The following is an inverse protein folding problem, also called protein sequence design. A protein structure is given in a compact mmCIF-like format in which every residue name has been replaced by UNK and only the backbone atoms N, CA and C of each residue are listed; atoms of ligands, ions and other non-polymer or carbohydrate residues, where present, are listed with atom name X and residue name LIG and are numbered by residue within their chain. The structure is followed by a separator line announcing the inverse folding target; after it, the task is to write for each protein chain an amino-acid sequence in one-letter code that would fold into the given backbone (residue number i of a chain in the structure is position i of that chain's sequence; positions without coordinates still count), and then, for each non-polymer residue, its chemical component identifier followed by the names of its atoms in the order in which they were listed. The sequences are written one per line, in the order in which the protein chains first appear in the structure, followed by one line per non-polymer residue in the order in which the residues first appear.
data_IF_250078375458
#
_entry.id   IF_250078375458
#
_cell.length_a   1.000
_cell.length_b   1.000
_cell.length_c   1.000
_cell.angle_alpha   90.00
_cell.angle_beta   90.00
_cell.angle_gamma   90.00
#
_symmetry.space_group_name_H-M   'P 1'
#
loop_
_entity.id
_entity.type
_entity.pdbx_description
1 polymer ?
#
# COMPACT_ATOMS: atom_id res chain seq x y z
N UNK A 1 -14.96 -8.32 17.17
CA UNK A 1 -14.50 -8.11 17.60
C UNK A 1 -13.74 -6.56 16.42
N UNK A 2 -13.95 -7.03 15.30
CA UNK A 2 -13.13 -5.65 14.74
C UNK A 2 -14.24 -4.49 14.94
N UNK A 3 -15.65 -4.85 15.33
CA UNK A 3 -16.69 -3.69 15.28
C UNK A 3 -16.60 -2.41 16.74
N UNK A 4 -15.47 -3.17 17.49
CA UNK A 4 -14.98 -1.93 18.57
C UNK A 4 -13.69 -1.32 17.84
N UNK A 5 -13.28 -1.05 16.60
CA UNK A 5 -12.27 -0.41 16.17
C UNK A 5 -12.81 0.55 14.85
N UNK A 6 -11.77 2.00 14.68
CA UNK A 6 -12.57 2.26 14.27
C UNK A 6 -11.03 2.79 13.19
N UNK A 7 -10.84 2.44 11.51
CA UNK A 7 -9.42 2.49 10.99
C UNK A 7 -9.50 4.16 10.50
N UNK A 8 -8.00 4.34 11.07
CA UNK A 8 -7.24 5.99 10.42
C UNK A 8 -6.42 5.74 9.52
N UNK A 9 -6.33 6.27 8.42
CA UNK A 9 -5.01 5.78 7.11
C UNK A 9 -4.51 7.66 7.72
N UNK A 10 -3.45 7.43 7.47
CA UNK A 10 -2.24 8.41 7.81
C UNK A 10 -1.27 8.38 6.39
N UNK A 11 -0.15 9.32 5.78
CA UNK A 11 0.33 9.24 5.18
C UNK A 11 1.42 10.06 5.45
N UNK A 12 2.88 9.70 4.98
CA UNK A 12 3.76 10.80 4.76
C UNK A 12 5.25 10.09 3.77
N UNK A 13 6.61 10.89 4.14
CA UNK A 13 7.38 10.70 3.30
C UNK A 13 8.34 9.82 3.77
N UNK A 14 8.53 9.88 5.05
CA UNK A 14 9.26 8.85 6.24
C UNK A 14 8.42 7.96 7.11
N UNK A 15 9.03 6.85 7.85
CA UNK A 15 8.21 6.22 9.11
C UNK A 15 7.90 6.96 10.19
N UNK A 16 8.19 8.00 10.44
CA UNK A 16 8.39 9.44 11.25
C UNK A 16 6.43 9.91 11.46
N UNK A 17 5.43 9.03 11.73
CA UNK A 17 4.13 9.52 11.92
C UNK A 17 3.41 10.71 12.92
N UNK A 18 4.45 11.23 13.60
CA UNK A 18 4.16 12.80 13.40
C UNK A 18 3.77 13.55 12.42
N UNK A 19 4.80 13.21 11.14
CA UNK A 19 4.82 14.39 10.05
C UNK A 19 3.78 13.55 8.84
N UNK A 20 3.24 12.61 9.45
CA UNK A 20 1.86 12.18 8.70
C UNK A 20 0.72 13.32 8.61
N UNK A 21 0.34 13.46 7.73
CA UNK A 21 -1.32 13.55 7.34
C UNK A 21 -2.48 12.67 7.36
N UNK A 22 -3.54 13.09 8.17
CA UNK A 22 -4.72 12.48 7.70
C UNK A 22 -5.37 11.97 6.37
N UNK A 23 -5.45 10.85 5.89
CA UNK A 23 -5.69 11.03 4.71
C UNK A 23 -7.78 10.92 4.70
N UNK A 24 -8.02 11.47 3.34
CA UNK A 24 -9.52 11.91 4.07
C UNK A 24 -10.35 10.43 2.99
N UNK A 25 -10.53 8.97 3.30
CA UNK A 25 -11.19 7.93 3.39
C UNK A 25 -11.80 8.59 2.25
N UNK A 26 -11.85 7.58 0.96
CA UNK A 26 -13.48 7.62 0.28
C UNK A 26 -13.89 9.02 -0.49
N UNK A 27 -13.05 10.23 0.50
CA UNK A 27 -13.34 11.70 -0.24
C UNK A 27 -12.60 11.76 -1.75
N UNK A 28 -13.39 12.25 -2.55
CA UNK A 28 -11.80 13.04 -3.84
C UNK A 28 -11.22 14.22 -3.90
N UNK A 29 -10.80 14.25 -2.31
CA UNK A 29 -9.85 15.19 -2.12
C UNK A 29 -8.54 14.52 -2.02
N UNK A 30 -7.74 14.77 -2.53
CA UNK A 30 -6.15 13.88 -2.67
C UNK A 30 -4.83 14.54 -1.36
N UNK A 31 -4.30 14.08 -1.01
CA UNK A 31 -3.30 14.46 -0.15
C UNK A 31 -2.34 14.51 -1.07
N UNK A 32 -0.95 15.51 -0.85
CA UNK A 32 0.03 15.94 -1.21
C UNK A 32 1.26 15.74 -0.22
N UNK A 33 2.18 14.47 -0.48
CA UNK A 33 3.30 14.32 0.21
C UNK A 33 4.78 14.60 -0.65
N UNK A 34 5.13 15.52 -0.37
CA UNK A 34 6.76 16.18 -0.57
C UNK A 34 7.72 15.33 0.10
N UNK A 35 8.95 15.63 -0.37
CA UNK A 35 10.41 15.30 -0.37
C UNK A 35 11.17 15.59 -0.88
N UNK A 36 12.75 15.38 -0.22
CA UNK A 36 13.55 15.51 -1.74
C UNK A 36 13.75 13.87 -2.48
N UNK A 37 12.93 12.61 -2.33
CA UNK A 37 13.34 11.94 -3.20
C UNK A 37 11.82 11.97 -4.06
N UNK A 38 10.58 12.61 -3.68
CA UNK A 38 9.37 12.20 -4.21
C UNK A 38 8.54 13.24 -4.10
N UNK A 39 7.78 13.78 -5.16
CA UNK A 39 6.52 14.36 -5.28
C UNK A 39 5.24 13.25 -5.48
N UNK A 40 4.12 12.96 -4.68
CA UNK A 40 3.21 11.86 -3.81
C UNK A 40 1.95 12.83 -4.21
N UNK A 41 0.97 12.24 -4.73
CA UNK A 41 -0.56 12.77 -4.78
C UNK A 41 -1.29 11.95 -4.94
N UNK A 42 -1.91 11.55 -3.24
CA UNK A 42 -2.40 10.32 -3.01
C UNK A 42 -4.12 10.64 -2.55
N UNK A 43 -5.03 9.15 -3.12
CA UNK A 43 -6.37 9.12 -2.60
C UNK A 43 -6.39 7.45 -2.47
N UNK A 44 -7.73 7.06 -1.30
CA UNK A 44 -7.17 6.02 -0.27
C UNK A 44 -8.86 5.89 -0.33
N UNK A 45 -9.18 4.67 -0.59
CA UNK A 45 -10.50 4.45 -0.98
C UNK A 45 -10.69 2.37 -0.16
N UNK A 46 -11.43 2.91 0.61
CA UNK A 46 -12.09 1.35 1.29
C UNK A 46 -13.68 1.20 1.32
N UNK A 47 -14.21 0.11 0.82
CA UNK A 47 -15.63 -0.52 0.61
C UNK A 47 -15.73 -0.69 2.11
N UNK A 48 -17.23 -0.25 2.70
CA UNK A 48 -17.78 -0.30 3.97
C UNK A 48 -17.45 0.12 5.17
N UNK A 49 -16.84 1.61 5.12
CA UNK A 49 -15.63 1.80 5.73
C UNK A 49 -15.97 2.31 6.92
N UNK A 50 -15.42 2.20 8.07
CA UNK A 50 -15.91 2.28 9.49
C UNK A 50 -14.65 3.31 10.47
N UNK A 51 -14.58 4.46 10.09
CA UNK A 51 -13.02 5.05 10.88
C UNK A 51 -13.01 6.46 10.78
N UNK A 52 -11.94 7.26 10.72
CA UNK A 52 -11.78 8.95 11.08
C UNK A 52 -11.28 9.25 9.71
N UNK A 53 -11.53 10.11 9.46
CA UNK A 53 -12.65 11.18 10.08
C UNK A 53 -14.38 10.49 10.18
N UNK A 54 -14.68 10.90 11.25
CA UNK A 54 -16.36 9.96 10.85
C UNK A 54 -17.03 10.20 10.14
N UNK A 55 -17.10 11.36 9.60
CA UNK A 55 -17.46 12.05 8.65
C UNK A 55 -17.53 11.48 7.11
N UNK A 56 -16.57 10.82 6.99
CA UNK A 56 -15.97 10.58 5.72
C UNK A 56 -16.69 9.29 4.86
N UNK A 57 -17.76 9.25 3.80
CA UNK A 57 -18.05 8.58 2.73
C UNK A 57 -17.88 6.97 3.38
N UNK A 58 -18.45 5.99 3.82
CA UNK A 58 -18.82 4.24 4.16
C UNK A 58 -17.77 3.39 2.51
N UNK A 59 -18.66 4.34 1.32
CA UNK A 59 -17.85 3.58 0.15
C UNK A 59 -17.36 4.84 -0.73
N UNK A 60 -17.32 4.56 -1.85
CA UNK A 60 -16.96 5.32 -2.79
C UNK A 60 -17.80 4.77 -4.40
N UNK A 61 -17.84 5.56 -5.42
CA UNK A 61 -18.61 5.23 -6.34
C UNK A 61 -17.19 4.55 -7.43
N UNK A 62 -15.90 4.70 -7.37
CA UNK A 62 -15.19 3.65 -7.74
C UNK A 62 -15.20 2.20 -8.01
N UNK A 63 -15.98 1.65 -6.68
CA UNK A 63 -16.24 0.20 -6.73
C UNK A 63 -17.29 -0.18 -7.30
N UNK A 64 -18.07 0.38 -7.89
CA UNK A 64 -19.10 0.35 -8.98
C UNK A 64 -18.57 0.21 -10.16
N UNK A 65 -17.27 0.66 -10.64
CA UNK A 65 -16.35 0.92 -11.97
C UNK A 65 -15.81 -0.60 -12.23
N UNK A 66 -15.92 -1.44 -13.30
CA UNK A 66 -15.34 -2.19 -13.84
C UNK A 66 -13.62 -1.86 -13.79
N UNK A 67 -13.15 -2.91 -13.72
CA UNK A 67 -13.04 -4.03 -13.15
C UNK A 67 -13.90 -4.27 -11.88
N UNK A 68 -13.18 -2.97 -10.78
CA UNK A 68 -13.61 -3.28 -9.30
C UNK A 68 -15.02 -3.80 -9.05
N UNK A 69 -15.98 -3.91 -9.54
CA UNK A 69 -17.55 -4.01 -9.64
C UNK A 69 -17.17 -5.46 -9.40
N UNK A 70 -16.62 -6.10 -10.89
CA UNK A 70 -16.81 -7.26 -11.14
C UNK A 70 -15.21 -7.82 -10.05
N UNK A 71 -14.70 -7.48 -9.68
CA UNK A 71 -13.45 -8.30 -8.76
C UNK A 71 -13.73 -8.52 -7.06
N UNK A 72 -15.23 -7.32 -7.10
CA UNK A 72 -15.57 -7.02 -5.57
C UNK A 72 -14.46 -6.36 -4.57
N UNK A 73 -13.68 -5.53 -5.13
CA UNK A 73 -12.35 -5.24 -4.78
C UNK A 73 -12.83 -4.54 -3.32
N UNK A 74 -11.87 -4.30 -2.21
CA UNK A 74 -12.57 -3.93 -1.15
C UNK A 74 -12.09 -2.95 -0.46
N UNK A 75 -10.41 -1.96 -1.15
CA UNK A 75 -10.08 -1.11 -0.99
C UNK A 75 -9.21 -0.78 -2.17
N UNK A 76 -8.92 0.70 -2.83
CA UNK A 76 -8.16 1.12 -3.28
C UNK A 76 -6.53 1.85 -2.50
N UNK A 77 -5.54 2.20 -3.27
CA UNK A 77 -4.53 3.02 -2.90
C UNK A 77 -3.88 3.34 -4.05
N UNK A 78 -5.20 4.96 -4.81
CA UNK A 78 -4.73 5.27 -6.11
C UNK A 78 -3.21 6.35 -5.21
N UNK A 79 -2.25 6.70 -6.03
CA UNK A 79 -1.32 7.84 -6.31
C UNK A 79 -0.77 7.96 -7.50
N UNK A 80 -0.44 9.53 -7.76
CA UNK A 80 0.23 9.38 -8.72
C UNK A 80 1.73 10.31 -8.16
N UNK A 81 3.10 9.52 -8.49
CA UNK A 81 4.47 10.22 -8.01
C UNK A 81 5.20 10.79 -8.91
N UNK A 82 6.37 11.57 -8.83
CA UNK A 82 6.90 11.86 -9.42
C UNK A 82 8.67 11.56 -8.37
N UNK A 83 9.24 10.99 -9.55
CA UNK A 83 10.68 10.65 -8.43
C UNK A 83 11.50 12.33 -8.67
N UNK A 84 12.69 12.70 -7.98
CA UNK A 84 13.42 13.57 -7.89
C UNK A 84 14.56 13.07 -8.88
N UNK A 85 14.77 11.82 -8.41
CA UNK A 85 15.96 10.87 -8.25
C UNK A 85 15.52 9.90 -9.82
N UNK A 86 16.25 9.01 -11.11
CA UNK A 86 16.04 8.45 -11.76
C UNK A 86 16.04 6.78 -11.12
N UNK A 87 15.34 6.15 -10.85
CA UNK A 87 15.17 4.49 -10.06
C UNK A 87 14.97 3.62 -11.30
N UNK A 88 15.78 2.63 -10.71
CA UNK A 88 15.55 1.60 -11.74
C UNK A 88 14.47 0.41 -11.35
N UNK A 89 13.94 0.19 -12.44
CA UNK A 89 12.51 -1.23 -12.13
C UNK A 89 12.44 -1.88 -10.88
N UNK A 90 13.96 -2.35 -11.07
CA UNK A 90 14.46 -3.74 -10.35
C UNK A 90 14.64 -3.17 -8.76
N UNK A 91 14.44 -1.95 -8.63
CA UNK A 91 14.83 -0.94 -7.17
C UNK A 91 14.14 -0.17 -6.54
N UNK A 92 12.82 0.17 -7.49
CA UNK A 92 11.67 0.55 -6.45
C UNK A 92 10.99 -0.40 -5.85
N UNK A 93 10.66 -0.69 -4.89
CA UNK A 93 9.75 -1.61 -4.19
C UNK A 93 8.49 -1.12 -3.60
N UNK A 94 7.49 -1.65 -3.47
CA UNK A 94 5.86 -1.42 -3.03
C UNK A 94 5.69 -2.47 -2.10
N UNK A 95 5.05 -2.31 -1.25
CA UNK A 95 4.51 -3.56 0.06
C UNK A 95 4.31 -3.33 1.71
N UNK A 96 5.07 -3.95 2.25
CA UNK A 96 4.76 -3.94 3.67
C UNK A 96 5.70 -4.11 4.30
N UNK A 97 6.01 -3.77 5.43
CA UNK A 97 6.77 -3.63 6.29
C UNK A 97 7.12 -3.42 7.94
N UNK A 98 7.55 -3.76 8.63
CA UNK A 98 7.32 -4.04 10.30
C UNK A 98 8.47 -3.48 11.21
N UNK A 99 7.88 -2.48 12.25
CA UNK A 99 9.55 -2.06 12.81
C UNK A 99 9.65 -3.21 14.15
N UNK A 100 9.58 -4.11 14.23
CA UNK A 100 9.07 -5.07 15.34
C UNK A 100 9.29 -6.93 14.91
N UNK A 101 9.92 -7.94 15.40
CA UNK A 101 9.61 -9.25 14.82
C UNK A 101 8.60 -9.43 15.02
N UNK A 102 7.72 -10.35 13.96
CA UNK A 102 5.99 -10.94 13.98
C UNK A 102 6.24 -12.62 14.48
N UNK A 103 7.20 -13.05 14.41
CA UNK A 103 8.01 -14.24 14.22
C UNK A 103 7.04 -15.35 15.31
N UNK A 104 6.69 -15.09 16.29
CA UNK A 104 6.27 -16.03 17.33
C UNK A 104 4.50 -15.64 17.51
N UNK A 105 4.34 -14.71 16.77
CA UNK A 105 2.96 -14.29 16.48
C UNK A 105 1.90 -14.68 15.52
N UNK A 106 3.23 -15.76 14.25
CA UNK A 106 2.49 -15.68 13.22
C UNK A 106 1.01 -16.88 13.39
N UNK A 107 0.46 -17.13 12.25
CA UNK A 107 -0.64 -18.34 12.69
C UNK A 107 0.20 -19.73 11.99
N UNK A 108 -0.35 -20.56 12.48
CA UNK A 108 -0.06 -22.12 11.88
C UNK A 108 -0.58 -21.92 11.06
N UNK A 109 0.61 -22.56 9.91
CA UNK A 109 0.18 -22.64 8.22
C UNK A 109 0.76 -21.36 7.78
N UNK A 110 0.92 -20.62 8.58
CA UNK A 110 1.62 -19.09 7.71
C UNK A 110 2.57 -19.05 6.32
N UNK A 111 3.57 -20.02 6.33
CA UNK A 111 4.20 -20.30 4.97
C UNK A 111 3.25 -20.90 4.14
N UNK A 112 2.05 -21.28 4.54
CA UNK A 112 1.31 -22.17 3.15
C UNK A 112 0.23 -20.74 2.42
N UNK A 113 -0.22 -19.71 3.31
CA UNK A 113 -0.84 -18.94 3.18
C UNK A 113 -0.28 -17.87 2.55
N UNK A 114 1.12 -17.63 2.33
CA UNK A 114 2.30 -16.88 2.08
C UNK A 114 2.12 -17.34 0.46
N UNK A 115 2.17 -18.38 0.68
CA UNK A 115 2.62 -19.07 -0.99
C UNK A 115 0.74 -18.98 -1.79
N UNK A 116 0.30 -18.98 -1.07
CA UNK A 116 -0.92 -18.68 -1.60
C UNK A 116 -1.22 -17.19 -2.52
N UNK A 117 -0.68 -15.80 -1.35
CA UNK A 117 -0.58 -14.64 -1.77
C UNK A 117 0.50 -14.24 -2.99
N UNK A 118 1.30 -15.13 -3.24
CA UNK A 118 2.57 -14.92 -3.93
C UNK A 118 1.59 -15.68 -5.31
N UNK A 119 0.83 -16.49 -5.17
CA UNK A 119 0.50 -17.03 -6.10
C UNK A 119 -0.84 -16.06 -6.60
N UNK A 120 -1.79 -15.78 -5.85
CA UNK A 120 -3.35 -15.10 -6.42
C UNK A 120 -2.79 -13.67 -6.17
N UNK A 121 -1.95 -12.90 -5.55
CA UNK A 121 -2.14 -11.86 -5.58
C UNK A 121 -0.95 -10.73 -6.32
N UNK A 122 0.36 -11.28 -5.88
CA UNK A 122 1.22 -10.69 -6.03
C UNK A 122 2.86 -11.84 -6.31
N UNK A 123 3.02 -12.32 -7.42
CA UNK A 123 3.91 -13.61 -7.59
C UNK A 123 5.38 -12.69 -7.59
N UNK A 124 5.51 -11.57 -7.61
CA UNK A 124 6.78 -10.99 -7.64
C UNK A 124 7.36 -10.92 -5.90
N UNK A 125 6.19 -10.58 -4.80
CA UNK A 125 6.04 -10.64 -3.90
C UNK A 125 7.42 -11.62 -3.11
N UNK A 126 8.78 -10.79 -2.58
CA UNK A 126 9.59 -11.42 -1.46
C UNK A 126 9.20 -10.96 -0.53
N UNK A 127 10.00 -11.80 0.72
CA UNK A 127 9.65 -11.25 1.96
C UNK A 127 10.48 -11.98 3.19
N UNK A 128 10.75 -11.67 4.23
CA UNK A 128 11.09 -12.18 5.56
C UNK A 128 10.26 -11.93 6.69
N UNK A 129 9.83 -12.78 6.83
CA UNK A 129 8.97 -12.74 7.96
C UNK A 129 8.98 -13.19 9.14
N UNK A 130 9.97 -13.85 9.80
CA UNK A 130 10.93 -13.93 10.58
C UNK A 130 12.22 -13.27 11.27
N UNK A 131 12.31 -12.27 10.47
CA UNK A 131 13.53 -11.56 10.36
C UNK A 131 13.08 -10.46 11.69
N UNK A 132 14.10 -9.85 12.39
CA UNK A 132 13.53 -8.56 13.22
C UNK A 132 12.70 -7.39 12.98
N UNK A 133 13.00 -6.98 11.88
CA UNK A 133 12.18 -5.98 10.97
C UNK A 133 11.82 -6.95 9.81
N UNK A 134 10.16 -7.65 9.74
CA UNK A 134 9.79 -8.16 8.40
C UNK A 134 9.26 -7.07 7.71
N UNK A 135 9.59 -7.97 6.73
CA UNK A 135 8.72 -7.41 5.31
C UNK A 135 8.43 -8.54 4.62
N UNK A 136 7.40 -7.74 3.92
CA UNK A 136 7.32 -7.89 2.37
C UNK A 136 6.94 -7.16 1.39
N UNK A 137 8.25 -7.43 0.25
CA UNK A 137 8.16 -6.58 -1.13
C UNK A 137 7.99 -6.74 -2.45
N UNK A 138 7.55 -6.35 -3.48
CA UNK A 138 7.90 -6.63 -4.72
C UNK A 138 8.04 -5.18 -5.85
N UNK A 139 8.85 -5.88 -6.35
CA UNK A 139 9.02 -4.76 -7.64
C UNK A 139 7.68 -3.89 -8.10
N UNK A 140 7.80 -2.66 -7.67
CA UNK A 140 6.51 -2.04 -7.74
C UNK A 140 5.60 -1.90 -9.37
N UNK A 141 6.99 -2.15 -10.61
CA UNK A 141 6.30 -2.51 -11.52
C UNK A 141 5.66 -3.40 -11.73
N UNK A 142 5.62 -4.81 -11.03
CA UNK A 142 4.92 -6.15 -11.17
C UNK A 142 3.78 -5.70 -9.73
N UNK A 143 3.92 -5.45 -9.06
CA UNK A 143 3.11 -5.53 -7.66
C UNK A 143 1.62 -4.45 -7.45
N UNK A 144 2.24 -3.37 -8.49
CA UNK A 144 0.99 -2.11 -8.78
C UNK A 144 0.05 -2.84 -9.46
N UNK A 145 -1.18 -2.71 -9.41
CA UNK A 145 -2.09 -3.23 -10.41
C UNK A 145 -2.02 -2.40 -11.80
N UNK A 146 -2.46 -0.92 -11.85
CA UNK A 146 -2.67 -0.16 -12.53
C UNK A 146 -1.62 0.94 -12.41
N UNK A 147 -0.53 1.26 -13.61
CA UNK A 147 1.01 2.09 -14.06
C UNK A 147 0.21 2.70 -14.85
N UNK A 148 -0.06 4.23 -14.81
CA UNK A 148 -0.35 5.05 -16.32
C UNK A 148 0.39 6.02 -16.07
N UNK A 149 1.41 6.29 -17.21
CA UNK A 149 2.23 7.54 -18.06
C UNK A 149 1.95 8.55 -17.93
N UNK A 150 2.13 9.74 -16.94
CA UNK A 150 1.60 10.89 -16.92
C UNK A 150 0.63 11.18 -16.33
N UNK A 151 0.33 12.58 -16.57
CA UNK A 151 -0.91 13.55 -15.89
C UNK A 151 -2.24 13.05 -16.34
N UNK A 152 -2.78 12.40 -14.53
CA UNK A 152 -4.48 11.72 -14.88
C UNK A 152 -5.39 11.16 -16.07
N UNK A 153 -5.13 9.93 -15.63
CA UNK A 153 -6.12 9.46 -16.48
C UNK A 153 -6.80 7.33 -15.82
N UNK A 154 -7.24 7.27 -14.78
CA UNK A 154 -7.83 6.28 -14.26
C UNK A 154 -8.04 4.61 -15.12
N UNK A 155 -7.56 4.76 -15.65
CA UNK A 155 -6.83 3.61 -17.08
C UNK A 155 -5.40 3.14 -16.91
N UNK A 156 -5.12 1.91 -16.97
CA UNK A 156 -4.27 1.59 -17.33
C UNK A 156 -3.60 2.02 -18.84
N UNK A 157 -2.42 2.41 -19.03
CA UNK A 157 -1.71 3.09 -20.57
C UNK A 157 -0.64 4.37 -19.67
N UNK A 158 -0.84 5.22 -21.15
CA UNK A 158 0.25 6.56 -20.81
C UNK A 158 -0.73 7.64 -21.70
N UNK A 159 -0.42 9.08 -21.51
CA UNK A 159 -0.34 9.51 -22.54
C UNK A 159 0.43 9.68 -23.31
N UNK A 160 0.26 10.23 -24.84
CA UNK A 160 1.17 10.26 -26.19
C UNK A 160 2.42 9.68 -26.21
N UNK A 161 3.24 10.58 -25.11
CA UNK A 161 4.32 10.07 -25.11
C UNK A 161 4.94 9.19 -24.26
N UNK A 162 4.17 8.64 -22.96
CA UNK A 162 3.89 7.52 -22.43
C UNK A 162 3.63 6.29 -22.85
N UNK A 163 2.76 6.09 -23.89
CA UNK A 163 2.51 5.34 -24.83
C UNK A 163 3.22 4.79 -25.97
N UNK A 164 4.14 5.80 -26.57
CA UNK A 164 5.21 5.72 -27.04
C UNK A 164 6.59 4.87 -26.40
N UNK A 165 6.84 5.21 -25.53
CA UNK A 165 7.60 4.64 -25.01
C UNK A 165 7.33 3.24 -24.60
N UNK A 166 6.06 2.84 -23.56
CA UNK A 166 5.71 1.82 -23.69
C UNK A 166 5.90 1.02 -24.95
N UNK A 167 5.91 0.90 -26.11
CA UNK A 167 5.96 0.27 -26.97
C UNK A 167 7.09 0.27 -27.74
N UNK A 168 7.99 1.45 -27.42
CA UNK A 168 9.42 1.53 -27.64
C UNK A 168 10.24 0.05 -27.18
N UNK A 169 9.75 0.18 -25.51
CA UNK A 169 10.24 -0.74 -24.55
C UNK A 169 9.41 -2.67 -24.42
N UNK A 170 8.65 -2.64 -25.34
CA UNK A 170 7.56 -3.55 -25.32
C UNK A 170 6.88 -4.08 -24.20
N UNK A 171 6.73 -3.01 -23.59
CA UNK A 171 5.75 -3.19 -22.21
C UNK A 171 4.47 -3.28 -22.97
N UNK A 172 3.78 -4.41 -22.32
CA UNK A 172 2.59 -5.03 -22.79
C UNK A 172 1.29 -3.93 -22.38
N UNK A 173 0.29 -3.97 -23.41
CA UNK A 173 -0.64 -2.75 -22.79
C UNK A 173 -2.10 -3.03 -21.43
N UNK A 174 -1.89 -4.63 -21.20
CA UNK A 174 -3.03 -5.17 -20.35
C UNK A 174 -2.62 -5.52 -18.95
N UNK A 175 -3.14 -4.97 -17.85
CA UNK A 175 -2.76 -5.34 -16.59
C UNK A 175 -1.57 -6.53 -16.38
N UNK A 176 -2.33 -7.91 -16.35
CA UNK A 176 -1.70 -8.70 -16.29
C UNK A 176 -1.20 -9.17 -16.98
N UNK A 177 -0.67 -8.45 -18.31
CA UNK A 177 0.09 -8.88 -19.03
C UNK A 177 1.73 -8.14 -18.75
N UNK A 178 1.57 -6.56 -18.49
CA UNK A 178 2.28 -6.39 -17.67
C UNK A 178 3.09 -6.26 -16.59
N UNK A 179 2.20 -6.81 -15.65
CA UNK A 179 2.96 -7.45 -14.37
C UNK A 179 3.57 -8.53 -15.02
N UNK A 180 3.05 -9.70 -15.50
CA UNK A 180 3.39 -10.90 -16.18
C UNK A 180 5.24 -10.39 -16.61
N UNK A 181 5.61 -9.46 -17.60
CA UNK A 181 6.54 -8.60 -18.49
C UNK A 181 7.43 -8.23 -17.29
N UNK A 182 7.08 -7.30 -16.13
CA UNK A 182 7.71 -7.10 -15.68
C UNK A 182 8.15 -7.83 -14.08
N UNK A 183 7.83 -9.09 -13.88
CA UNK A 183 8.08 -10.34 -13.07
C UNK A 183 9.43 -10.67 -13.62
N UNK A 184 9.83 -10.52 -14.60
CA UNK A 184 11.30 -10.86 -15.34
C UNK A 184 12.22 -9.43 -15.08
N UNK A 185 13.46 -10.28 -14.38
CA UNK A 185 14.14 -9.43 -14.01
C UNK A 185 15.14 -8.53 -15.08
N UNK A 186 15.08 -9.33 -15.95
CA UNK A 186 15.89 -8.51 -16.93
C UNK A 186 15.04 -7.98 -18.26
N UNK A 187 13.91 -7.41 -17.82
CA UNK A 187 12.90 -6.49 -18.27
C UNK A 187 12.67 -5.56 -17.39
N UNK A 188 12.48 -5.60 -16.01
CA UNK A 188 12.68 -4.77 -15.29
C UNK A 188 13.84 -3.90 -15.54
N UNK A 189 15.70 -4.32 -15.91
CA UNK A 189 16.72 -4.38 -16.04
C UNK A 189 16.58 -2.84 -17.47
N UNK A 190 15.28 -3.13 -18.23
CA UNK A 190 15.76 -2.14 -19.54
C UNK A 190 14.25 -0.84 -18.58
N UNK A 191 14.07 -0.68 -17.94
CA UNK A 191 12.83 0.10 -17.15
C UNK A 191 13.74 0.85 -16.23
N UNK A 192 13.17 2.30 -16.11
CA UNK A 192 13.42 2.87 -15.24
C UNK A 192 12.35 3.75 -15.26
N UNK A 193 12.16 4.14 -13.70
CA UNK A 193 11.33 5.58 -13.60
C UNK A 193 11.83 6.60 -13.43
N UNK A 194 12.02 7.43 -14.43
CA UNK A 194 12.75 8.58 -15.33
C UNK A 194 12.36 9.78 -13.57
N UNK A 195 13.28 10.54 -13.35
CA UNK A 195 13.61 12.01 -12.42
C UNK A 195 12.56 12.62 -13.36
N UNK A 196 11.17 13.47 -12.84
CA UNK A 196 10.62 14.59 -13.28
C UNK A 196 9.86 13.61 -13.94
N UNK A 197 9.40 12.74 -13.99
CA UNK A 197 7.80 12.36 -14.91
C UNK A 197 7.45 12.01 -13.96
N UNK A 198 5.84 11.91 -13.87
CA UNK A 198 4.65 11.90 -12.92
C UNK A 198 4.13 10.09 -13.69
N UNK A 199 4.05 9.59 -12.63
CA UNK A 199 3.41 7.93 -12.94
C UNK A 199 2.61 7.78 -11.87
N UNK A 200 1.08 7.69 -12.64
CA UNK A 200 -0.27 7.19 -11.69
C UNK A 200 -0.30 5.93 -11.77
N UNK A 201 -0.32 5.40 -10.56
CA UNK A 201 -0.42 4.11 -9.76
C UNK A 201 -1.68 3.67 -9.00
N UNK A 202 -2.30 2.63 -9.02
CA UNK A 202 -3.10 2.03 -8.38
C UNK A 202 -2.95 0.42 -7.59
N UNK A 203 -3.02 0.36 -6.25
CA UNK A 203 -3.10 -0.93 -6.19
C UNK A 203 -4.56 -1.37 -4.96
N UNK A 204 -5.44 -2.27 -5.76
CA UNK A 204 -6.30 -2.89 -5.43
C UNK A 204 -6.23 -4.50 -5.00
N UNK A 205 -6.96 -4.91 -4.27
CA UNK A 205 -7.59 -5.95 -4.57
C UNK A 205 -8.77 -6.57 -3.58
N UNK A 206 -9.63 -7.63 -3.73
CA UNK A 206 -10.59 -8.16 -2.95
C UNK A 206 -10.24 -8.84 -1.91
N UNK A 207 -8.99 -9.24 -1.24
CA UNK A 207 -8.77 -9.77 -0.22
C UNK A 207 -8.38 -9.10 0.81
N UNK A 208 -8.07 -8.11 1.24
CA UNK A 208 -7.70 -7.51 2.59
C UNK A 208 -8.63 -6.73 2.29
N UNK A 209 -9.29 -7.18 3.79
CA UNK A 209 -10.86 -6.12 4.14
C UNK A 209 -10.17 -5.60 5.54
N UNK A 210 -10.15 -4.44 5.56
CA UNK A 210 -9.87 -3.40 6.62
C UNK A 210 -11.05 -3.06 7.84
N UNK A 211 -12.18 -3.40 7.48
CA UNK A 211 -12.81 -3.32 8.33
C UNK A 211 -12.99 -4.86 9.58
N UNK A 212 -12.55 -6.06 9.01
CA UNK A 212 -12.60 -7.16 9.75
C UNK A 212 -11.05 -7.27 10.28
N UNK A 213 -9.94 -6.23 9.28
CA UNK A 213 -8.77 -6.18 10.09
C UNK A 213 -8.34 -7.88 9.09
N UNK A 214 -8.89 -8.75 8.23
CA UNK A 214 -8.65 -10.12 7.54
C UNK A 214 -8.25 -9.92 6.05
N UNK A 215 -7.27 -11.01 5.87
CA UNK A 215 -6.68 -11.33 4.83
C UNK A 215 -8.14 -12.59 4.65
N UNK A 216 -8.65 -12.40 3.41
CA UNK A 216 -9.55 -13.43 2.79
C UNK A 216 -8.73 -13.57 1.72
N UNK A 217 -8.72 -15.19 1.66
CA UNK A 217 -8.34 -16.20 0.73
C UNK A 217 -8.87 -17.18 -0.16
N UNK A 218 -9.23 -17.88 -1.13
CA UNK A 218 -9.85 -18.27 -1.52
C UNK A 218 -10.13 -19.55 -0.50
N UNK A 219 -10.86 -20.03 0.63
CA UNK A 219 -11.13 -21.36 1.09
C UNK A 219 -10.76 -20.96 2.42
N UNK A 220 -10.00 -19.67 3.19
CA UNK A 220 -9.62 -19.65 4.33
C UNK A 220 -9.47 -18.43 4.68
N UNK A 221 -9.96 -17.93 6.00
CA UNK A 221 -9.92 -16.17 6.21
C UNK A 221 -8.96 -16.38 6.90
N UNK A 222 -7.92 -15.41 7.00
CA UNK A 222 -6.99 -14.98 8.24
C UNK A 222 -7.37 -14.03 9.17
N UNK A 223 -7.46 -13.79 10.01
CA UNK A 223 -7.88 -12.76 11.60
C UNK A 223 -6.65 -11.57 11.07
N UNK A 224 -5.73 -10.91 11.07
CA UNK A 224 -4.87 -10.43 10.92
C UNK A 224 -4.48 -9.18 12.19
N UNK A 225 -6.30 -9.04 13.01
CA UNK A 225 -5.89 -8.59 14.00
C UNK A 225 -5.17 -9.41 15.43
N UNK A 226 -5.37 -10.81 15.32
CA UNK A 226 -4.46 -11.57 16.53
C UNK A 226 -3.44 -11.37 16.24
N UNK A 227 -2.69 -11.35 15.14
CA UNK A 227 -1.16 -11.25 14.90
C UNK A 227 -0.37 -9.75 14.59
N UNK A 228 -0.90 -9.38 13.69
CA UNK A 228 -0.79 -7.94 13.59
C UNK A 228 -1.14 -6.76 14.82
N UNK A 229 -0.26 -6.39 15.32
CA UNK A 229 0.37 -5.33 16.59
C UNK A 229 0.22 -5.82 17.93
N UNK A 230 1.47 -5.33 18.71
CA UNK A 230 0.66 -4.87 19.78
C UNK A 230 2.49 -3.62 20.51
N UNK A 231 2.28 -2.57 19.56
CA UNK A 231 2.60 -1.75 20.80
C UNK A 231 1.96 -1.62 22.02
N UNK A 232 2.20 -2.46 23.20
CA UNK A 232 2.10 -2.79 24.11
C UNK A 232 2.25 -1.16 24.86
N UNK A 233 2.04 0.26 25.36
CA UNK A 233 2.77 1.24 25.75
C UNK A 233 3.27 0.35 27.27
N UNK A 234 4.18 -0.67 26.99
CA UNK A 234 5.17 -0.91 28.13
C UNK A 234 6.50 0.05 27.70
N UNK A 235 6.74 0.72 27.06
CA UNK A 235 7.77 1.42 26.68
C UNK A 235 7.32 3.10 26.91
N UNK A 236 6.82 3.43 26.62
CA UNK A 236 6.46 4.73 26.31
C UNK A 236 5.79 5.07 28.21
N UNK A 237 6.87 4.96 28.48
CA UNK A 237 6.57 6.20 30.28
C UNK A 237 7.04 7.29 30.00
N UNK A 238 6.36 8.17 28.48
CA UNK A 238 6.67 9.71 28.09
C UNK A 238 5.13 10.21 28.54
N UNK A 239 4.88 10.79 29.68
CA UNK A 239 4.24 12.07 29.85
C UNK A 239 3.82 12.96 29.49
N UNK A 240 3.77 13.13 28.52
CA UNK A 240 4.05 14.17 27.29
C UNK A 240 1.79 14.32 26.84
N UNK A 241 1.58 15.52 27.45
CA UNK A 241 0.35 16.37 27.08
C UNK A 241 -0.07 16.11 25.74
N UNK A 242 -1.29 14.34 26.17
CA UNK A 242 -1.47 14.09 24.81
C UNK A 242 -2.84 14.95 24.44
N UNK A 243 -3.15 16.10 24.40
CA UNK A 243 -4.54 16.71 24.01
C UNK A 243 -4.35 17.16 21.92
N UNK A 244 -3.07 16.87 21.73
CA UNK A 244 -3.49 16.49 20.22
C UNK A 244 -3.67 15.19 19.56
N UNK A 245 -2.57 14.31 19.85
CA UNK A 245 -2.92 13.08 19.60
C UNK A 245 -2.82 11.91 20.35
N UNK A 246 -4.08 11.78 20.51
CA UNK A 246 -4.35 10.33 21.86
C UNK A 246 -3.93 9.00 21.02
N UNK A 247 -2.76 8.65 21.67
CA UNK A 247 -2.08 7.12 21.21
C UNK A 247 -3.05 5.89 21.63
N UNK A 248 -3.58 5.57 20.95
CA UNK A 248 -4.52 4.69 22.04
C UNK A 248 -3.89 3.32 22.41
N UNK A 249 -4.40 2.49 23.53
CA UNK A 249 -3.68 1.60 24.61
C UNK A 249 -4.12 0.05 23.89
N UNK A 250 -3.69 -0.19 22.59
CA UNK A 250 -3.91 -0.66 21.46
C UNK A 250 -4.20 -0.52 19.97
N UNK A 251 -3.40 -0.04 19.44
CA UNK A 251 -3.41 0.25 17.84
C UNK A 251 -3.21 -1.23 17.34
N UNK A 252 -3.63 -1.23 16.17
CA UNK A 252 -3.48 -2.34 14.70
C UNK A 252 -2.72 -1.22 13.47
N UNK A 253 -1.58 -2.09 13.29
CA UNK A 253 -1.12 -0.74 12.28
C UNK A 253 -1.15 -1.71 11.09
N UNK A 254 -0.75 -1.68 10.00
CA UNK A 254 -0.41 -2.37 8.56
C UNK A 254 -0.14 -0.83 7.61
N UNK A 255 1.04 -1.02 7.38
CA UNK A 255 2.11 0.17 6.78
C UNK A 255 2.16 -0.18 5.35
N UNK A 256 2.24 0.38 4.29
CA UNK A 256 2.43 0.43 2.62
C UNK A 256 3.79 1.51 2.65
N UNK A 257 4.53 0.97 1.92
CA UNK A 257 5.66 1.71 1.84
C UNK A 257 6.35 1.36 0.35
N UNK A 258 6.49 2.59 -0.05
CA UNK A 258 7.36 3.04 -1.64
C UNK A 258 8.80 3.14 -1.30
N UNK A 259 9.35 2.63 -1.83
CA UNK A 259 10.93 2.43 -1.26
C UNK A 259 11.77 2.29 -2.12
N UNK A 260 13.12 2.71 -2.09
CA UNK A 260 14.19 2.60 -3.45
C UNK A 260 14.88 1.79 -2.65
N UNK A 261 15.46 0.36 -2.71
CA UNK A 261 16.65 -0.18 -2.63
C UNK A 261 18.11 -0.16 -2.20
N UNK A 262 18.24 0.44 -3.78
CA UNK A 262 19.39 0.65 -3.98
C UNK A 262 20.39 1.61 -2.93
N UNK A 263 19.35 2.42 -2.33
CA UNK A 263 19.83 3.69 -1.45
C UNK A 263 19.18 3.19 0.24
N UNK A 264 18.59 2.79 0.40
CA UNK A 264 17.42 2.35 1.28
C UNK A 264 15.97 3.48 1.42
N UNK A 265 16.37 4.66 0.28
CA UNK A 265 15.23 5.94 1.06
C UNK A 265 13.94 5.51 0.51
N UNK A 266 13.53 5.86 1.83
CA UNK A 266 11.98 5.58 1.80
C UNK A 266 11.02 6.78 0.93
N UNK A 267 9.82 6.78 0.12
CA UNK A 267 10.01 7.78 -0.30
C UNK A 267 8.73 8.31 -0.18
N UNK A 268 7.91 6.95 0.39
CA UNK A 268 6.06 7.22 0.74
C UNK A 268 5.78 6.44 1.59
N UNK A 269 5.22 6.84 2.26
CA UNK A 269 4.43 5.80 3.65
C UNK A 269 2.78 6.00 3.77
N UNK A 270 2.36 4.51 3.60
CA UNK A 270 0.49 4.60 4.24
C UNK A 270 0.35 3.78 5.43
N UNK A 271 -0.29 4.06 6.36
CA UNK A 271 -0.83 3.58 7.64
C UNK A 271 -1.98 3.70 7.57
N UNK A 272 -2.34 2.34 7.83
CA UNK A 272 -4.19 1.40 8.06
C UNK A 272 -3.93 1.52 9.47
N UNK A 273 -4.33 1.96 10.33
CA UNK A 273 -4.25 2.09 11.94
C UNK A 273 -5.49 1.95 12.34
N UNK A 274 -6.12 0.90 13.39
CA UNK A 274 -7.12 0.89 14.02
C UNK A 274 -6.82 0.73 15.39
N UNK A 275 -8.40 1.75 15.82
CA UNK A 275 -8.19 2.19 17.45
C UNK A 275 -9.35 1.76 17.43
N UNK A 276 -9.17 1.12 18.99
CA UNK A 276 -10.02 0.49 19.75
C UNK A 276 -11.03 2.17 20.45
N UNK A 277 -12.63 2.08 19.72
CA UNK A 277 -13.65 2.79 20.15
C UNK A 277 -13.62 2.68 21.71
N UNK A 278 -13.78 4.37 22.32
CA UNK A 278 -14.26 4.25 23.57
C UNK A 278 -15.50 4.11 24.22
#
# INVERSE_FOLDING_TARGET
MASKYLLQVTAGSSYDATKHQIVPVNSPEIITVESEHVSVSLNVRVQSYRGLPINSPSTSPYFLLPPHSKNNDQYSISFAFTPKSTISANDLLFGNDFDYPIRDRLPPGFNAAFRIVKWLIDPGLEGDVYADQPYLYGPAASSLNVIHFGRLVFTEGGCADGSTIRKAKSIPDSEAARKKFFLNDKNRAKWDWEAGREYGCEFFNPYLDFNEFALRLPGFTLPMIKYFDVQSSRNLKDKSDSSKFPIPRRSHRLRYTLKNRANNSVLFVIVFTLYLKR
#
